data_IF_898247396859
#
_entry.id   IF_898247396859
#
_cell.length_a   1.000
_cell.length_b   1.000
_cell.length_c   1.000
_cell.angle_alpha   90.00
_cell.angle_beta   90.00
_cell.angle_gamma   90.00
#
_symmetry.space_group_name_H-M   'P 1'
#
loop_
_entity.id
_entity.type
_entity.pdbx_description
1 polymer ?
#
# COMPACT_ATOMS: atom_id res chain seq x y z
N UNK A 1 20.43 34.17 69.75
CA UNK A 1 19.65 33.66 68.28
C UNK A 1 21.03 33.02 67.73
N UNK A 2 20.91 31.89 67.47
CA UNK A 2 22.46 31.18 66.77
C UNK A 2 21.68 30.64 65.50
N UNK A 3 21.64 30.60 64.20
CA UNK A 3 21.20 30.37 62.83
C UNK A 3 22.28 29.31 62.49
N UNK A 4 21.77 28.07 62.56
CA UNK A 4 22.24 27.10 61.85
C UNK A 4 23.12 26.74 60.81
N UNK A 5 24.26 27.05 60.43
CA UNK A 5 24.71 27.27 58.61
C UNK A 5 24.08 25.87 58.05
N UNK A 6 22.83 25.90 57.27
CA UNK A 6 22.97 24.84 56.28
C UNK A 6 23.84 24.26 55.62
N UNK A 7 24.79 23.86 55.53
CA UNK A 7 25.97 23.24 54.90
C UNK A 7 25.89 21.48 54.77
N UNK A 8 25.59 21.01 53.65
CA UNK A 8 26.24 20.04 53.13
C UNK A 8 24.80 19.22 52.22
N UNK A 9 24.21 19.24 52.14
CA UNK A 9 23.05 18.53 50.59
C UNK A 9 23.55 18.48 49.46
N UNK A 10 23.44 20.03 48.69
CA UNK A 10 23.42 20.70 47.79
C UNK A 10 24.19 19.50 46.21
N UNK A 11 25.79 19.34 46.69
CA UNK A 11 26.43 18.68 46.09
C UNK A 11 26.00 16.98 45.69
N UNK A 12 25.36 16.25 47.08
CA UNK A 12 24.73 15.43 46.82
C UNK A 12 23.43 15.09 45.95
N UNK A 13 22.66 16.13 46.53
CA UNK A 13 21.69 15.87 45.28
C UNK A 13 21.91 16.43 43.89
N UNK A 14 22.46 16.95 43.68
CA UNK A 14 23.24 17.24 42.07
C UNK A 14 23.17 16.02 41.67
N UNK A 15 24.10 15.50 42.07
CA UNK A 15 24.81 14.36 41.49
C UNK A 15 23.99 13.17 41.51
N UNK A 16 22.87 13.03 42.72
CA UNK A 16 21.71 12.06 42.59
C UNK A 16 20.83 12.69 40.89
N UNK A 17 20.69 13.97 41.03
CA UNK A 17 19.71 14.09 39.58
C UNK A 17 20.56 13.97 38.28
N UNK A 18 22.30 13.97 38.41
CA UNK A 18 22.85 13.77 37.51
C UNK A 18 22.51 12.27 36.94
N UNK A 19 23.08 11.37 38.04
CA UNK A 19 23.25 9.77 37.96
C UNK A 19 21.61 9.77 37.49
N UNK A 20 20.44 9.82 38.26
CA UNK A 20 18.82 9.69 37.51
C UNK A 20 19.06 10.07 36.24
N UNK A 21 19.38 11.39 35.81
CA UNK A 21 19.44 11.62 34.19
C UNK A 21 19.80 10.94 33.45
N UNK A 22 21.30 10.48 33.71
CA UNK A 22 22.27 9.27 32.75
C UNK A 22 21.39 8.34 32.62
N UNK A 23 20.80 8.10 33.58
CA UNK A 23 19.75 6.51 33.51
C UNK A 23 18.91 6.64 32.44
N UNK A 24 17.92 7.73 32.90
CA UNK A 24 16.90 7.61 32.27
C UNK A 24 17.12 7.80 30.67
N UNK A 25 18.27 9.07 30.47
CA UNK A 25 18.96 8.40 28.74
C UNK A 25 19.52 7.41 27.98
N UNK A 26 20.18 6.90 28.99
CA UNK A 26 20.54 5.39 28.39
C UNK A 26 19.31 4.50 28.50
N UNK A 27 18.68 4.45 28.98
CA UNK A 27 17.16 3.58 28.81
C UNK A 27 16.39 3.86 27.70
N UNK A 28 16.40 5.49 27.35
CA UNK A 28 15.66 5.56 26.27
C UNK A 28 16.55 5.84 24.90
N UNK A 29 17.46 5.85 24.79
CA UNK A 29 18.21 5.47 24.11
C UNK A 29 18.31 3.31 23.65
N UNK A 30 18.54 3.19 24.60
CA UNK A 30 17.93 1.56 24.42
C UNK A 30 16.67 0.99 24.19
N UNK A 31 15.71 1.81 24.56
CA UNK A 31 14.22 1.39 23.97
C UNK A 31 13.89 2.40 23.00
N UNK A 32 14.98 3.11 21.90
CA UNK A 32 14.89 3.92 20.56
C UNK A 32 15.58 2.81 19.70
N UNK A 33 16.84 2.46 20.30
CA UNK A 33 17.32 1.06 19.42
C UNK A 33 16.45 -0.36 19.15
N UNK A 34 15.83 -0.39 20.34
CA UNK A 34 15.28 -1.76 20.08
C UNK A 34 13.66 -1.31 19.13
N UNK A 35 13.35 -0.18 19.43
CA UNK A 35 12.01 0.12 18.28
C UNK A 35 12.40 0.53 16.93
N UNK A 36 13.75 0.75 16.45
CA UNK A 36 14.26 0.87 15.34
C UNK A 36 14.51 -0.45 14.66
N UNK A 37 14.94 -1.32 15.92
CA UNK A 37 15.46 -2.73 15.05
C UNK A 37 14.44 -3.55 14.94
N UNK A 38 13.09 -3.33 15.36
CA UNK A 38 11.46 -4.22 15.52
C UNK A 38 11.22 -3.19 14.12
N UNK A 39 11.35 -2.19 13.71
CA UNK A 39 10.46 -1.47 12.62
C UNK A 39 10.95 -2.15 11.45
N UNK A 40 12.93 -2.07 11.45
CA UNK A 40 13.52 -2.57 10.35
C UNK A 40 13.38 -4.18 10.01
N UNK A 41 13.06 -4.76 10.99
CA UNK A 41 12.21 -6.23 10.55
C UNK A 41 11.30 -6.89 9.81
N UNK A 42 10.12 -5.39 10.07
CA UNK A 42 9.19 -5.83 10.41
C UNK A 42 8.54 -5.21 8.44
N UNK A 43 9.87 -4.11 7.89
CA UNK A 43 10.00 -3.65 6.69
C UNK A 43 10.36 -4.62 5.85
N UNK A 44 11.38 -5.37 6.48
CA UNK A 44 12.04 -6.78 5.75
C UNK A 44 10.94 -7.77 5.49
N UNK A 45 10.01 -8.07 6.60
CA UNK A 45 9.13 -9.13 6.89
C UNK A 45 8.55 -8.62 5.01
N UNK A 46 7.40 -7.54 5.34
CA UNK A 46 6.81 -6.90 4.31
C UNK A 46 7.10 -7.56 3.26
N UNK A 47 8.39 -7.02 2.67
CA UNK A 47 8.98 -6.74 1.26
C UNK A 47 9.61 -8.63 1.11
N UNK A 48 9.63 -9.46 2.04
CA UNK A 48 9.84 -10.47 1.37
C UNK A 48 8.64 -11.14 1.48
N UNK A 49 7.46 -10.91 2.83
CA UNK A 49 6.36 -11.05 2.14
C UNK A 49 5.24 -11.46 0.33
N UNK A 50 5.84 -9.76 0.33
CA UNK A 50 5.48 -9.15 -0.81
C UNK A 50 5.93 -10.07 -2.63
N UNK A 51 7.39 -9.83 -2.01
CA UNK A 51 8.18 -10.52 -3.16
C UNK A 51 7.97 -12.78 -3.19
N UNK A 52 7.70 -12.88 -2.01
CA UNK A 52 7.27 -14.11 -2.12
C UNK A 52 5.96 -14.31 -3.08
N UNK A 53 5.00 -13.49 -2.89
CA UNK A 53 3.50 -13.09 -3.59
C UNK A 53 3.95 -12.94 -4.66
N UNK A 54 5.19 -12.57 -5.51
CA UNK A 54 5.50 -12.60 -6.73
C UNK A 54 6.41 -13.45 -7.39
N UNK A 55 7.41 -13.80 -7.16
CA UNK A 55 8.56 -14.68 -7.52
C UNK A 55 8.43 -16.00 -6.51
N UNK A 56 7.54 -16.21 -5.38
CA UNK A 56 7.84 -17.47 -4.29
C UNK A 56 9.30 -17.37 -3.99
N UNK A 57 10.13 -18.50 -3.37
CA UNK A 57 10.82 -18.17 -2.38
C UNK A 57 11.93 -17.30 -2.89
N UNK A 58 12.25 -17.50 -3.91
CA UNK A 58 13.59 -16.83 -4.60
C UNK A 58 13.53 -15.28 -4.54
N UNK A 59 12.04 -14.65 -4.52
CA UNK A 59 12.23 -13.39 -4.80
C UNK A 59 12.03 -13.18 -2.94
N UNK A 60 11.42 -13.68 -2.47
CA UNK A 60 11.56 -13.18 -0.78
C UNK A 60 12.89 -13.54 -0.03
N UNK A 61 13.77 -14.43 -0.60
CA UNK A 61 15.25 -14.73 -0.31
C UNK A 61 15.98 -13.29 -0.67
N UNK A 62 15.77 -12.52 -2.21
CA UNK A 62 16.60 -11.41 -2.79
C UNK A 62 16.24 -10.40 -1.82
N UNK A 63 14.71 -9.97 -1.33
CA UNK A 63 14.24 -8.82 -0.66
C UNK A 63 14.60 -9.07 0.43
N UNK A 64 14.60 -10.18 1.15
CA UNK A 64 15.27 -10.44 2.66
C UNK A 64 16.64 -9.56 3.12
N UNK A 65 17.26 -10.17 1.78
CA UNK A 65 18.96 -9.82 1.63
C UNK A 65 18.98 -8.26 1.24
N UNK A 66 18.38 -8.08 0.58
CA UNK A 66 18.27 -6.50 0.26
C UNK A 66 17.82 -5.46 1.49
N UNK A 67 17.16 -6.37 2.33
CA UNK A 67 16.68 -5.59 3.89
C UNK A 67 17.77 -5.58 5.05
N UNK A 68 18.51 -6.35 4.83
CA UNK A 68 19.97 -6.80 5.67
C UNK A 68 19.48 -7.87 6.30
N UNK A 69 17.83 -8.51 6.01
CA UNK A 69 17.32 -10.00 6.74
C UNK A 69 18.22 -11.36 6.19
N UNK A 70 17.77 -11.96 6.86
CA UNK A 70 17.89 -13.56 6.30
C UNK A 70 16.42 -14.26 6.15
N UNK A 71 15.98 -14.64 5.32
CA UNK A 71 14.63 -14.84 5.23
C UNK A 71 14.30 -16.64 5.93
N UNK A 72 13.53 -16.88 7.02
CA UNK A 72 13.83 -17.71 8.57
C UNK A 72 12.39 -18.95 7.56
N UNK A 73 11.73 -18.44 7.60
CA UNK A 73 10.96 -19.47 6.69
C UNK A 73 9.74 -18.84 6.04
N UNK A 74 9.09 -19.59 5.02
CA UNK A 74 8.16 -18.82 4.19
C UNK A 74 7.17 -19.79 3.98
N UNK A 75 5.63 -19.99 4.38
CA UNK A 75 4.53 -20.40 4.41
C UNK A 75 3.75 -19.84 2.97
N UNK A 76 3.27 -21.10 1.77
CA UNK A 76 2.55 -20.81 0.39
C UNK A 76 1.58 -21.23 0.52
N UNK A 77 0.42 -20.62 0.87
CA UNK A 77 -0.43 -21.26 1.07
C UNK A 77 -1.76 -20.66 0.43
N UNK A 78 -1.78 -21.05 -1.03
CA UNK A 78 -2.90 -20.71 -2.00
C UNK A 78 -2.60 -19.28 -2.76
N UNK A 79 -3.46 -18.70 -2.07
CA UNK A 79 -2.89 -16.93 -2.81
C UNK A 79 -2.05 -16.59 -1.45
N UNK A 80 -2.04 -16.65 -0.01
CA UNK A 80 -1.47 -15.86 1.25
C UNK A 80 -0.14 -16.63 1.14
N UNK A 81 1.07 -15.95 1.55
CA UNK A 81 2.42 -15.84 1.15
C UNK A 81 2.78 -15.03 2.61
N UNK A 82 2.86 -16.21 3.47
CA UNK A 82 3.83 -15.39 5.03
C UNK A 82 5.37 -15.84 5.17
N UNK A 83 6.13 -14.82 4.82
CA UNK A 83 7.30 -14.92 5.30
C UNK A 83 7.81 -14.71 6.75
N UNK A 84 8.59 -14.99 7.40
CA UNK A 84 9.54 -14.84 8.65
C UNK A 84 11.23 -14.62 8.59
N UNK A 85 11.01 -13.03 8.56
CA UNK A 85 12.67 -13.12 8.72
C UNK A 85 13.13 -12.49 9.92
N UNK A 86 14.75 -12.99 10.08
CA UNK A 86 15.71 -12.49 10.96
C UNK A 86 16.56 -11.39 10.53
N UNK A 87 16.52 -10.27 11.45
CA UNK A 87 17.06 -8.89 11.18
C UNK A 87 17.76 -8.90 13.11
N UNK A 88 18.97 -8.68 12.83
CA UNK A 88 19.90 -8.53 14.14
C UNK A 88 19.63 -9.57 15.34
N UNK A 89 18.85 -10.69 14.99
CA UNK A 89 18.39 -11.31 16.11
C UNK A 89 17.21 -11.39 16.33
N UNK A 90 16.07 -10.44 15.89
CA UNK A 90 14.50 -9.96 15.77
C UNK A 90 14.18 -10.61 14.84
N UNK A 91 13.22 -11.15 15.47
CA UNK A 91 12.14 -12.21 13.93
C UNK A 91 11.09 -11.31 14.36
N UNK A 92 10.66 -11.58 13.01
CA UNK A 92 9.25 -10.65 12.08
C UNK A 92 8.24 -11.16 10.95
N UNK A 93 7.46 -11.61 10.97
CA UNK A 93 6.68 -12.20 10.06
C UNK A 93 5.87 -11.15 9.39
N UNK A 94 5.62 -11.57 8.26
CA UNK A 94 4.43 -10.38 7.27
C UNK A 94 3.40 -11.69 6.07
N UNK A 95 2.21 -11.43 5.95
CA UNK A 95 1.39 -11.85 5.13
C UNK A 95 1.30 -10.74 4.21
N UNK A 96 1.61 -11.66 3.15
CA UNK A 96 1.37 -10.77 1.50
C UNK A 96 -0.07 -12.05 0.93
N UNK A 97 -0.69 -11.00 0.24
CA UNK A 97 -2.03 -12.15 -0.62
C UNK A 97 -1.58 -11.69 -2.64
N UNK A 98 -1.29 -12.38 -3.19
CA UNK A 98 -1.67 -12.45 -4.26
C UNK A 98 -2.60 -12.60 -4.65
N UNK A 99 -3.44 -11.47 -5.18
CA UNK A 99 -4.27 -11.36 -5.75
C UNK A 99 -4.58 -11.36 -6.99
N UNK A 100 -4.32 -12.78 -7.35
CA UNK A 100 -4.92 -13.10 -8.76
C UNK A 100 -6.16 -12.80 -9.74
N UNK A 101 -5.89 -11.90 -10.09
CA UNK A 101 -7.39 -10.99 -10.90
C UNK A 101 -7.90 -11.88 -12.48
N UNK A 102 -8.72 -12.95 -11.82
CA UNK A 102 -8.80 -14.15 -13.55
C UNK A 102 -9.11 -13.32 -14.92
N UNK A 103 -8.69 -13.22 -15.79
CA UNK A 103 -8.69 -13.42 -16.86
C UNK A 103 -9.70 -12.93 -18.04
N UNK A 104 -9.09 -11.56 -18.71
CA UNK A 104 -9.75 -10.53 -19.60
C UNK A 104 -10.01 -9.12 -18.61
N UNK A 105 -11.14 -8.71 -18.07
CA UNK A 105 -11.34 -7.11 -17.87
C UNK A 105 -10.35 -6.33 -16.70
N UNK A 106 -9.61 -7.19 -15.65
CA UNK A 106 -8.82 -6.81 -15.27
C UNK A 106 -6.94 -6.42 -15.34
N UNK A 107 -6.95 -7.65 -16.64
CA UNK A 107 -5.65 -7.57 -17.20
C UNK A 107 -5.08 -6.57 -18.46
N UNK A 108 -3.98 -5.94 -17.80
CA UNK A 108 -3.00 -4.44 -18.21
C UNK A 108 -3.52 -3.35 -17.13
N UNK A 109 -4.62 -3.63 -16.00
CA UNK A 109 -5.01 -2.61 -14.84
C UNK A 109 -3.41 -2.17 -13.99
N UNK A 110 -3.17 -1.05 -13.84
CA UNK A 110 -2.37 -0.31 -13.07
C UNK A 110 -2.45 -1.09 -11.63
N UNK A 111 -1.10 -1.04 -11.04
CA UNK A 111 -1.59 -1.84 -9.50
C UNK A 111 -2.33 -1.21 -8.54
N UNK A 112 -2.44 0.70 -8.59
CA UNK A 112 -3.06 1.82 -8.30
C UNK A 112 -4.87 0.82 -8.77
N UNK A 113 -5.02 0.98 -10.16
CA UNK A 113 -6.85 1.10 -9.95
C UNK A 113 -6.80 -0.53 -9.46
N UNK A 114 -5.98 -1.76 -9.40
CA UNK A 114 -6.42 -2.70 -8.96
C UNK A 114 -7.11 -2.93 -7.14
N UNK A 115 -5.51 -1.91 -6.76
CA UNK A 115 -6.12 -1.58 -5.30
C UNK A 115 -7.34 -0.76 -4.99
N UNK A 116 -7.48 0.05 -5.66
CA UNK A 116 -9.27 1.31 -5.85
C UNK A 116 -10.16 0.13 -5.66
N UNK A 117 -10.12 -0.94 -6.62
CA UNK A 117 -11.08 -1.96 -7.20
C UNK A 117 -11.33 -2.73 -5.81
N UNK A 118 -9.98 -3.75 -5.26
CA UNK A 118 -10.31 -4.17 -3.72
C UNK A 118 -10.77 -3.74 -2.88
N UNK A 119 -10.27 -2.17 -2.96
CA UNK A 119 -11.37 -1.31 -1.59
C UNK A 119 -12.90 -1.23 -1.93
N UNK A 120 -12.72 -0.77 -3.56
CA UNK A 120 -14.34 -0.58 -3.93
C UNK A 120 -15.07 -2.01 -3.64
N UNK A 121 -14.71 -3.23 -3.94
CA UNK A 121 -15.33 -4.49 -3.61
C UNK A 121 -15.64 -4.69 -2.35
N UNK A 122 -14.49 -4.14 -1.25
CA UNK A 122 -14.81 -4.54 0.38
C UNK A 122 -15.81 -3.96 0.84
N UNK A 123 -15.95 -2.29 0.47
CA UNK A 123 -16.71 -1.82 0.48
C UNK A 123 -18.46 -2.16 0.15
N UNK A 124 -18.25 -2.51 -1.29
CA UNK A 124 -19.77 -3.08 -1.91
C UNK A 124 -20.07 -4.27 -1.05
N UNK A 125 -19.12 -5.22 -0.78
CA UNK A 125 -19.74 -6.61 -0.69
C UNK A 125 -19.39 -7.48 -1.87
N UNK A 126 -19.39 -6.92 -2.82
CA UNK A 126 -19.39 -7.86 -3.85
C UNK A 126 -18.48 -7.36 -4.87
N UNK A 127 -17.71 -8.17 -5.85
CA UNK A 127 -17.42 -7.66 -7.05
C UNK A 127 -17.47 -6.57 -8.19
N UNK A 128 -16.63 -5.88 -8.29
CA UNK A 128 -16.82 -4.70 -9.35
C UNK A 128 -17.34 -5.33 -10.77
N UNK A 129 -18.33 -5.18 -11.62
CA UNK A 129 -18.21 -5.48 -13.22
C UNK A 129 -17.78 -4.53 -13.79
N UNK A 130 -16.32 -4.87 -14.52
CA UNK A 130 -15.41 -4.28 -15.66
C UNK A 130 -16.12 -4.49 -17.01
N UNK A 131 -16.66 -3.53 -17.67
CA UNK A 131 -17.10 -3.81 -19.15
C UNK A 131 -15.66 -3.62 -19.72
N UNK A 132 -15.07 -2.30 -19.66
CA UNK A 132 -13.69 -2.35 -20.43
C UNK A 132 -12.72 -1.65 -19.25
N UNK A 133 -11.12 -2.02 -19.72
CA UNK A 133 -10.42 -1.77 -18.13
C UNK A 133 -9.29 -1.62 -19.11
N UNK A 134 -8.28 -2.00 -19.30
CA UNK A 134 -7.16 -1.83 -20.06
C UNK A 134 -7.59 -1.52 -22.16
N UNK A 135 -6.78 -0.71 -22.13
CA UNK A 135 -7.07 -0.38 -23.62
C UNK A 135 -5.77 -0.01 -24.42
N UNK A 136 -5.08 -1.08 -25.65
CA UNK A 136 -3.89 -0.51 -26.45
C UNK A 136 -3.91 0.62 -27.17
N UNK A 137 -2.90 1.32 -27.06
CA UNK A 137 -2.79 2.94 -28.06
C UNK A 137 -3.07 2.31 -29.38
N UNK A 138 -3.19 1.01 -29.86
CA UNK A 138 -3.53 0.93 -31.16
C UNK A 138 -5.32 0.62 -31.42
N UNK A 139 -5.44 -0.04 -29.95
CA UNK A 139 -7.20 0.10 -30.04
C UNK A 139 -7.95 1.58 -29.34
N UNK A 140 -7.03 2.08 -28.51
CA UNK A 140 -7.52 3.81 -28.69
C UNK A 140 -7.61 4.37 -29.94
N UNK A 141 -6.68 4.28 -30.97
CA UNK A 141 -6.49 4.64 -32.44
C UNK A 141 -7.97 4.82 -32.95
N UNK A 142 -8.07 3.18 -33.33
CA UNK A 142 -8.97 2.62 -33.91
C UNK A 142 -10.53 3.03 -33.49
N UNK A 143 -10.46 3.68 -31.97
CA UNK A 143 -11.55 4.38 -31.37
C UNK A 143 -11.89 5.56 -31.36
N UNK A 144 -10.50 6.21 -31.95
CA UNK A 144 -11.05 7.42 -31.89
C UNK A 144 -10.91 8.13 -33.06
N UNK A 145 -10.84 7.03 -34.17
CA UNK A 145 -10.87 7.21 -35.93
C UNK A 145 -12.58 6.51 -36.35
N UNK A 146 -12.88 6.27 -35.19
CA UNK A 146 -14.28 5.86 -35.28
C UNK A 146 -15.16 6.67 -34.43
N UNK A 147 -14.69 7.57 -33.45
CA UNK A 147 -15.31 8.02 -32.68
C UNK A 147 -16.94 8.71 -32.62
N UNK A 148 -17.32 8.66 -34.10
CA UNK A 148 -18.32 9.67 -34.32
C UNK A 148 -19.62 8.45 -34.09
N UNK A 149 -19.38 7.28 -33.95
CA UNK A 149 -20.43 5.99 -33.55
C UNK A 149 -20.16 5.75 -32.35
N UNK A 150 -19.33 6.62 -31.80
CA UNK A 150 -19.19 6.59 -30.20
C UNK A 150 -20.30 7.18 -29.17
N UNK A 151 -21.32 6.81 -28.22
CA UNK A 151 -22.37 8.05 -27.61
C UNK A 151 -21.57 8.81 -26.21
N UNK A 152 -20.23 8.49 -26.07
CA UNK A 152 -19.42 9.21 -25.19
C UNK A 152 -18.34 9.53 -25.60
N UNK A 153 -17.82 10.39 -24.84
CA UNK A 153 -16.33 11.32 -25.52
C UNK A 153 -15.08 10.25 -25.23
N UNK A 154 -14.74 10.56 -26.46
CA UNK A 154 -13.01 9.69 -26.57
C UNK A 154 -12.05 10.56 -26.56
N UNK A 155 -11.14 10.05 -25.19
CA UNK A 155 -9.97 10.35 -25.39
C UNK A 155 -9.22 10.17 -26.79
N UNK A 156 -8.04 11.40 -27.17
CA UNK A 156 -6.91 11.25 -28.14
C UNK A 156 -6.38 10.49 -27.96
N UNK A 157 -5.34 9.07 -28.80
CA UNK A 157 -4.78 8.30 -28.22
C UNK A 157 -3.58 9.02 -27.70
N UNK A 158 -2.66 8.08 -26.64
CA UNK A 158 -1.60 8.95 -25.76
C UNK A 158 -1.98 9.19 -24.53
N UNK A 159 -3.29 9.76 -24.36
CA UNK A 159 -3.45 10.53 -23.13
C UNK A 159 -4.82 9.63 -22.54
N UNK A 160 -5.23 8.73 -23.19
CA UNK A 160 -6.55 7.86 -22.33
C UNK A 160 -5.86 7.01 -21.12
N UNK A 161 -6.36 7.77 -20.05
CA UNK A 161 -6.25 6.91 -19.05
C UNK A 161 -6.44 5.01 -18.93
N UNK A 162 -7.32 4.88 -19.86
CA UNK A 162 -7.49 3.12 -20.18
C UNK A 162 -6.03 2.98 -20.52
N UNK A 163 -5.17 3.58 -21.78
CA UNK A 163 -3.86 3.46 -22.04
C UNK A 163 -3.05 2.69 -20.89
N UNK A 164 -2.91 3.35 -19.94
CA UNK A 164 -2.43 3.38 -18.43
C UNK A 164 -2.89 2.21 -17.64
N UNK A 165 -3.82 1.66 -17.87
CA UNK A 165 -4.87 0.73 -16.96
C UNK A 165 -5.10 1.75 -15.44
N UNK A 166 -5.73 2.57 -16.08
CA UNK A 166 -5.24 3.50 -14.66
C UNK A 166 -6.95 4.26 -14.84
N UNK A 167 -8.07 3.84 -15.84
CA UNK A 167 -9.46 3.70 -15.99
C UNK A 167 -10.28 2.36 -15.90
N UNK A 168 -11.48 2.21 -16.04
CA UNK A 168 -12.60 1.16 -15.90
C UNK A 168 -13.97 1.88 -16.24
N UNK A 169 -14.69 1.20 -16.93
CA UNK A 169 -16.22 1.14 -17.26
C UNK A 169 -16.81 0.04 -17.06
N UNK A 170 -17.71 0.84 -15.89
CA UNK A 170 -18.97 -0.23 -15.51
C UNK A 170 -20.36 -0.32 -16.21
N UNK A 171 -21.29 -1.25 -16.14
CA UNK A 171 -22.44 -1.45 -16.62
C UNK A 171 -22.96 -0.23 -15.63
N UNK A 172 -24.32 0.64 -17.06
CA UNK A 172 -25.21 1.84 -16.31
C UNK A 172 -25.48 1.50 -15.45
N UNK A 173 -26.51 0.09 -15.15
CA UNK A 173 -26.82 -0.49 -14.05
C UNK A 173 -25.38 -0.21 -12.29
N UNK A 174 -24.86 -0.38 -12.45
CA UNK A 174 -23.44 -0.29 -11.49
C UNK A 174 -23.43 0.92 -11.01
N UNK A 175 -23.06 2.20 -12.01
CA UNK A 175 -22.64 2.90 -11.55
C UNK A 175 -23.25 3.84 -10.15
N UNK A 176 -24.35 3.25 -9.84
CA UNK A 176 -24.84 5.09 -8.38
C UNK A 176 -24.08 3.81 -7.36
N UNK A 177 -24.13 2.55 -7.31
CA UNK A 177 -23.05 1.29 -6.56
C UNK A 177 -21.70 1.49 -6.19
N UNK A 178 -21.32 1.94 -7.29
CA UNK A 178 -20.38 2.43 -7.91
C UNK A 178 -19.68 3.99 -7.11
N UNK A 179 -20.45 4.66 -7.75
CA UNK A 179 -20.35 5.96 -7.34
C UNK A 179 -20.69 6.33 -5.77
N UNK A 180 -21.13 5.27 -5.20
CA UNK A 180 -21.67 5.72 -3.31
C UNK A 180 -19.93 5.44 -3.14
N UNK A 181 -19.28 4.67 -3.43
CA UNK A 181 -17.99 4.27 -2.88
C UNK A 181 -16.69 4.86 -2.88
N UNK A 182 -16.92 5.37 -4.78
CA UNK A 182 -15.54 5.96 -5.13
C UNK A 182 -14.57 6.67 -4.75
N UNK A 183 -15.24 7.83 -3.67
CA UNK A 183 -14.03 8.75 -3.35
C UNK A 183 -13.32 7.84 -1.88
N UNK A 184 -14.25 7.20 -1.25
CA UNK A 184 -13.36 6.12 -0.07
C UNK A 184 -12.70 5.35 -0.85
N UNK A 185 -12.84 4.77 -2.09
CA UNK A 185 -11.75 3.47 -2.46
C UNK A 185 -10.99 4.52 -3.52
N UNK A 186 -10.81 5.50 -3.55
CA UNK A 186 -9.93 6.60 -4.29
C UNK A 186 -9.82 6.32 -5.57
N UNK A 187 -11.41 6.09 -6.21
CA UNK A 187 -11.76 6.22 -7.28
C UNK A 187 -12.60 7.43 -7.38
N UNK A 188 -12.60 8.23 -8.70
CA UNK A 188 -13.17 9.08 -9.10
C UNK A 188 -14.00 9.45 -10.18
N UNK A 189 -15.10 10.03 -10.26
CA UNK A 189 -16.19 9.70 -11.39
C UNK A 189 -15.86 11.24 -12.05
N UNK A 190 -15.14 11.25 -13.42
CA UNK A 190 -14.48 12.41 -13.59
C UNK A 190 -15.78 13.35 -14.29
N UNK A 191 -16.70 12.21 -15.34
CA UNK A 191 -17.84 13.00 -16.40
C UNK A 191 -18.71 12.25 -16.06
N UNK A 192 -19.76 13.10 -15.09
CA UNK A 192 -20.69 11.66 -14.25
C UNK A 192 -22.04 11.83 -15.37
N UNK A 193 -22.12 12.85 -15.80
CA UNK A 193 -23.29 13.05 -16.81
C UNK A 193 -22.86 12.79 -18.22
N UNK A 194 -21.78 13.35 -18.70
CA UNK A 194 -21.59 13.36 -20.37
C UNK A 194 -20.66 11.09 -20.31
N UNK A 195 -20.28 10.93 -19.52
CA UNK A 195 -19.76 9.26 -19.64
C UNK A 195 -19.62 8.97 -18.32
N UNK A 196 -21.19 8.60 -17.66
CA UNK A 196 -21.16 8.28 -16.44
C UNK A 196 -20.60 6.61 -16.06
N UNK A 197 -20.44 5.55 -17.00
CA UNK A 197 -19.81 4.87 -16.61
C UNK A 197 -18.45 4.73 -16.35
N UNK A 198 -17.89 5.97 -16.81
CA UNK A 198 -16.02 5.66 -16.39
C UNK A 198 -15.70 6.12 -15.39
N UNK A 199 -14.93 5.63 -14.38
CA UNK A 199 -14.11 5.86 -13.17
C UNK A 199 -12.49 5.84 -13.52
N UNK A 200 -12.18 6.46 -12.73
CA UNK A 200 -10.59 6.62 -13.05
C UNK A 200 -9.36 6.67 -11.42
N UNK A 201 -8.47 5.68 -11.51
CA UNK A 201 -7.98 6.38 -10.31
C UNK A 201 -8.02 7.89 -9.59
N UNK A 202 -8.29 8.39 -9.00
CA UNK A 202 -8.00 9.66 -8.46
C UNK A 202 -6.84 10.17 -8.84
N UNK A 203 -6.33 11.30 -9.63
CA UNK A 203 -4.72 11.85 -9.84
C UNK A 203 -4.17 12.09 -8.42
N UNK A 204 -5.31 12.68 -7.51
CA UNK A 204 -4.58 13.00 -5.94
C UNK A 204 -5.13 12.18 -4.92
N UNK A 205 -5.16 11.12 -4.50
CA UNK A 205 -5.93 10.65 -3.15
C UNK A 205 -5.79 11.37 -2.33
N UNK A 206 -6.87 12.18 -1.40
CA UNK A 206 -6.63 13.05 0.03
C UNK A 206 -6.75 12.44 0.78
#
# INVERSE_FOLDING_TARGET
>A
MYTRPETGSAPLTIMIVLGAASIVLAAMVTLGRQALDAAQARTAADAAALAAALDGQSGASALARTNAATLGSLAVGGTDHTASVVVQGQVARATARRVSYGDGARSGLAPAMLAALARAEELIGSPVPIVSGYRSPADQQRLWDNRDTNPYPVARPGTSRHELGLAIDVPLSFVPTLAAVASASGLCHPLPVDDPVHFIVCPNPR
#
